data_IF_920440378517
#
_entry.id   IF_920440378517
#
_cell.length_a   1.000
_cell.length_b   1.000
_cell.length_c   1.000
_cell.angle_alpha   90.00
_cell.angle_beta   90.00
_cell.angle_gamma   90.00
#
_symmetry.space_group_name_H-M   'P 1'
#
loop_
_entity.id
_entity.type
_entity.pdbx_description
1 polymer ?
#
# COMPACT_ATOMS: atom_id res chain seq x y z
N UNK A 1 24.39 10.88 -13.63
CA UNK A 1 23.51 10.50 -13.58
C UNK A 1 23.18 11.36 -11.99
N UNK A 2 23.56 11.21 -10.79
CA UNK A 2 23.21 12.31 -9.75
C UNK A 2 23.48 13.73 -10.11
N UNK A 3 24.16 14.38 -10.92
CA UNK A 3 23.95 16.09 -11.47
C UNK A 3 22.46 16.36 -11.95
N UNK A 4 22.48 15.11 -13.06
CA UNK A 4 20.58 15.35 -13.64
C UNK A 4 19.72 14.86 -12.99
N UNK A 5 19.79 13.97 -12.11
CA UNK A 5 18.77 14.27 -10.97
C UNK A 5 18.23 15.30 -9.94
N UNK A 6 19.43 15.60 -9.87
CA UNK A 6 19.53 16.88 -8.75
C UNK A 6 18.89 17.87 -9.46
N UNK A 7 18.81 17.95 -10.83
CA UNK A 7 18.71 19.46 -11.69
C UNK A 7 17.01 18.88 -12.51
N UNK A 8 16.52 18.01 -12.33
CA UNK A 8 15.40 17.46 -12.93
C UNK A 8 14.43 17.54 -11.63
N UNK A 9 15.10 17.30 -10.58
CA UNK A 9 13.80 17.38 -8.71
C UNK A 9 14.32 18.83 -8.41
N UNK A 10 15.29 19.58 -8.64
CA UNK A 10 15.36 21.10 -7.80
C UNK A 10 14.36 21.42 -7.55
N UNK A 11 13.02 21.63 -8.01
CA UNK A 11 12.03 22.38 -7.72
C UNK A 11 10.66 21.77 -7.09
N UNK A 12 11.15 20.54 -7.06
CA UNK A 12 10.43 19.42 -5.85
C UNK A 12 10.17 20.07 -4.76
N UNK A 13 8.86 19.65 -4.33
CA UNK A 13 8.63 20.12 -2.90
C UNK A 13 7.96 19.07 -2.18
N UNK A 14 7.44 18.28 -2.73
CA UNK A 14 6.55 17.05 -2.14
C UNK A 14 6.69 15.65 -2.81
N UNK A 15 7.28 14.90 -2.44
CA UNK A 15 6.77 13.57 -2.78
C UNK A 15 5.76 12.61 -2.17
N UNK A 16 5.26 11.88 -2.98
CA UNK A 16 4.10 10.81 -2.72
C UNK A 16 4.45 9.75 -3.08
N UNK A 17 3.89 8.34 -2.31
CA UNK A 17 4.24 7.52 -2.42
C UNK A 17 2.84 6.34 -1.96
N UNK A 18 2.31 5.63 -2.96
CA UNK A 18 0.63 5.25 -2.96
C UNK A 18 1.65 3.76 -2.29
N UNK A 19 0.29 3.25 -2.09
CA UNK A 19 0.58 1.61 -1.15
C UNK A 19 2.01 0.98 -0.41
N UNK A 20 1.96 2.51 0.59
CA UNK A 20 3.14 1.95 1.37
C UNK A 20 3.60 0.89 2.26
N UNK A 21 2.24 0.12 2.69
CA UNK A 21 2.25 -1.37 2.95
C UNK A 21 3.01 -2.48 2.16
N UNK A 22 3.72 -2.05 0.63
CA UNK A 22 4.02 -3.05 0.11
C UNK A 22 5.71 -1.93 0.32
N UNK A 23 6.00 -1.10 1.02
CA UNK A 23 7.59 -0.31 0.48
C UNK A 23 8.09 -0.94 2.44
N UNK A 24 8.68 -1.91 2.10
CA UNK A 24 9.55 -2.06 3.54
C UNK A 24 10.61 -0.84 3.84
N UNK A 25 10.76 -1.12 5.73
CA UNK A 25 11.04 0.12 5.88
C UNK A 25 12.91 0.54 5.67
N UNK A 26 13.31 -1.07 5.13
CA UNK A 26 14.51 -1.00 4.54
C UNK A 26 14.76 0.28 3.35
N UNK A 27 13.80 -0.41 2.14
CA UNK A 27 13.64 0.38 1.01
C UNK A 27 12.81 2.19 1.50
N UNK A 28 12.31 2.29 2.32
CA UNK A 28 12.03 3.68 2.50
C UNK A 28 13.38 4.62 3.48
N UNK A 29 14.18 3.52 3.84
CA UNK A 29 15.57 4.02 4.44
C UNK A 29 16.68 4.24 3.65
N UNK A 30 16.51 3.62 2.45
CA UNK A 30 17.58 3.73 1.43
C UNK A 30 16.76 5.06 0.63
N UNK A 31 15.29 5.47 0.18
CA UNK A 31 14.69 6.66 -0.28
C UNK A 31 15.09 7.78 0.00
N UNK A 32 15.16 7.84 1.59
CA UNK A 32 15.90 8.86 2.58
C UNK A 32 17.21 9.44 2.17
N UNK A 33 17.99 8.46 2.69
CA UNK A 33 20.02 8.38 2.04
C UNK A 33 19.54 9.21 0.53
N UNK A 34 19.10 8.46 -0.65
CA UNK A 34 19.22 8.80 -2.02
C UNK A 34 18.39 10.62 -1.88
N UNK A 35 17.47 10.45 -1.70
CA UNK A 35 17.13 12.41 -1.40
C UNK A 35 18.06 12.96 -0.70
N UNK A 36 18.53 12.75 0.04
CA UNK A 36 19.52 13.34 1.20
C UNK A 36 20.34 13.84 0.67
N UNK A 37 21.06 12.98 -0.40
CA UNK A 37 22.35 12.92 -1.25
C UNK A 37 21.98 13.66 -2.56
N UNK A 38 20.82 14.29 -2.87
CA UNK A 38 20.00 14.50 -4.25
C UNK A 38 19.63 16.27 -3.62
N UNK A 39 18.97 16.37 -2.71
CA UNK A 39 19.21 17.59 -2.20
C UNK A 39 20.28 18.23 -1.26
N UNK A 40 21.35 17.84 -1.46
CA UNK A 40 22.45 17.82 -0.67
C UNK A 40 22.37 18.27 1.06
N UNK A 41 21.43 17.47 2.09
CA UNK A 41 21.17 17.51 3.04
C UNK A 41 21.75 16.49 4.19
N UNK A 42 22.58 15.72 3.47
CA UNK A 42 23.29 14.35 4.28
C UNK A 42 23.82 15.29 5.59
N UNK A 43 24.50 16.15 5.50
CA UNK A 43 25.10 16.57 6.89
C UNK A 43 24.33 17.37 8.02
N UNK A 44 23.23 17.53 7.34
CA UNK A 44 21.83 18.35 8.56
C UNK A 44 21.45 17.47 9.01
N UNK A 45 21.38 18.31 10.66
CA UNK A 45 20.79 17.70 11.30
C UNK A 45 19.22 17.05 11.62
N UNK A 46 18.57 17.45 10.41
CA UNK A 46 17.72 17.56 10.28
C UNK A 46 16.90 17.28 8.49
N UNK A 47 18.16 16.95 7.99
CA UNK A 47 18.10 16.65 6.46
C UNK A 47 17.09 15.59 5.80
N UNK A 48 16.50 14.71 6.83
CA UNK A 48 15.61 13.71 6.46
C UNK A 48 14.81 13.94 4.78
N UNK A 49 14.53 13.08 4.37
CA UNK A 49 13.99 12.86 2.57
C UNK A 49 14.22 14.38 1.88
N UNK A 50 15.48 14.88 2.30
CA UNK A 50 15.87 16.23 1.59
C UNK A 50 15.71 17.28 1.88
N UNK A 51 14.87 17.33 3.20
CA UNK A 51 13.98 18.44 3.45
C UNK A 51 12.72 18.74 2.36
N UNK A 52 12.65 17.68 2.15
CA UNK A 52 11.30 17.84 0.77
C UNK A 52 10.10 17.28 2.06
N UNK A 53 8.75 17.51 1.28
CA UNK A 53 7.35 16.68 1.88
C UNK A 53 7.03 15.65 1.63
N UNK A 54 6.79 14.96 2.60
CA UNK A 54 6.39 13.30 2.14
C UNK A 54 5.51 12.97 2.22
N UNK A 55 4.42 12.69 1.09
CA UNK A 55 2.69 12.28 1.76
C UNK A 55 2.84 10.54 1.34
N UNK A 56 2.56 9.95 2.24
CA UNK A 56 2.40 8.31 2.03
C UNK A 56 0.86 7.80 2.39
N UNK A 57 0.30 7.30 1.02
CA UNK A 57 -0.85 5.90 1.32
C UNK A 57 -0.29 4.94 1.32
N UNK A 58 -1.27 4.28 1.81
CA UNK A 58 -1.58 2.81 1.64
C UNK A 58 -2.74 2.24 2.82
N UNK A 59 -3.34 0.81 2.21
CA UNK A 59 -3.63 -0.02 3.28
C UNK A 59 -2.78 -0.81 4.24
N UNK A 60 -2.49 -0.37 5.21
CA UNK A 60 -1.60 -1.75 6.47
C UNK A 60 -2.13 -3.03 6.35
N UNK A 61 -3.37 -3.00 6.20
CA UNK A 61 -3.88 -4.16 6.22
C UNK A 61 -4.19 -4.94 5.21
N UNK A 62 -3.86 -4.31 4.07
CA UNK A 62 -3.82 -5.33 2.54
C UNK A 62 -2.54 -6.33 2.33
N UNK A 63 -2.33 -6.73 1.08
CA UNK A 63 -0.71 -7.82 0.99
C UNK A 63 0.17 -6.92 1.38
N UNK A 64 0.93 -7.88 2.03
CA UNK A 64 2.48 -7.82 2.33
C UNK A 64 3.52 -8.46 1.55
N UNK A 65 4.38 -7.95 0.79
CA UNK A 65 5.73 -8.81 0.46
C UNK A 65 6.26 -8.59 1.48
N UNK A 66 6.47 -8.03 2.46
CA UNK A 66 7.02 -8.48 3.71
C UNK A 66 6.71 -6.87 5.16
N UNK A 67 5.82 -7.51 5.96
CA UNK A 67 5.20 -6.41 6.71
C UNK A 67 6.19 -5.16 6.78
N UNK A 68 5.63 -3.79 6.62
CA UNK A 68 6.27 -2.64 6.84
C UNK A 68 6.43 -2.28 8.49
N UNK A 69 6.16 -2.99 9.03
CA UNK A 69 6.29 -3.16 11.10
C UNK A 69 7.14 -4.23 11.59
N UNK A 70 7.61 -5.21 10.39
CA UNK A 70 8.71 -6.49 10.96
C UNK A 70 10.11 -5.19 11.63
N UNK A 71 10.11 -5.66 12.84
CA UNK A 71 11.19 -5.04 13.13
C UNK A 71 12.89 -5.43 12.78
N UNK A 72 13.24 -4.83 11.51
CA UNK A 72 14.37 -5.28 10.96
C UNK A 72 15.15 -5.92 11.97
N UNK A 73 15.79 -7.09 11.58
CA UNK A 73 16.76 -8.27 12.15
C UNK A 73 18.09 -7.13 12.07
N UNK A 74 17.93 -7.06 13.74
CA UNK A 74 19.56 -5.77 14.20
C UNK A 74 20.59 -5.99 13.61
N UNK A 75 21.15 -7.23 13.41
CA UNK A 75 22.32 -7.75 12.28
C UNK A 75 22.82 -7.31 11.02
N UNK A 76 21.44 -6.54 10.55
CA UNK A 76 21.45 -6.58 8.85
C UNK A 76 20.79 -4.84 8.67
N UNK A 77 20.46 -4.23 9.61
CA UNK A 77 20.39 -2.78 10.06
C UNK A 77 21.80 -2.07 10.37
N UNK A 78 22.49 -2.94 10.81
CA UNK A 78 24.16 -1.98 11.85
C UNK A 78 24.70 -2.35 10.61
N UNK A 79 24.74 -3.25 9.53
CA UNK A 79 25.63 -3.65 8.64
C UNK A 79 25.18 -2.68 7.33
N UNK A 80 24.11 -2.21 7.18
CA UNK A 80 23.73 -1.42 6.14
C UNK A 80 23.05 0.21 6.63
N UNK A 81 23.01 0.10 7.48
CA UNK A 81 21.84 1.54 8.05
C UNK A 81 23.10 2.06 9.45
N UNK A 82 23.68 1.58 9.62
CA UNK A 82 24.75 2.02 10.99
C UNK A 82 23.82 2.55 11.83
N UNK A 83 24.25 3.57 12.42
CA UNK A 83 23.16 4.85 13.76
C UNK A 83 22.04 4.51 13.22
N UNK A 84 21.11 5.18 12.39
CA UNK A 84 19.61 5.17 11.54
C UNK A 84 19.15 4.01 12.02
N UNK A 85 19.64 2.93 12.23
CA UNK A 85 18.82 1.58 12.44
C UNK A 85 17.68 2.10 14.06
N UNK A 86 18.23 3.18 15.01
CA UNK A 86 17.50 3.65 16.19
C UNK A 86 16.74 4.37 16.19
N UNK A 87 16.28 4.84 15.07
CA UNK A 87 15.50 5.73 15.09
C UNK A 87 14.51 5.17 13.90
N UNK A 88 13.00 5.03 14.64
CA UNK A 88 11.33 4.54 14.41
C UNK A 88 11.24 5.81 13.37
N UNK A 89 11.12 6.03 12.65
CA UNK A 89 11.04 6.97 11.82
C UNK A 89 9.37 7.42 11.44
N UNK A 90 8.44 6.35 11.78
CA UNK A 90 7.21 6.58 11.66
C UNK A 90 6.40 7.16 13.35
N UNK A 91 7.45 7.05 13.89
CA UNK A 91 7.02 8.01 15.10
C UNK A 91 7.70 9.48 15.13
N UNK A 92 8.86 9.22 14.90
CA UNK A 92 9.66 10.35 14.83
C UNK A 92 9.04 11.75 14.02
N UNK A 93 9.01 11.33 12.45
CA UNK A 93 9.06 12.20 11.25
C UNK A 93 7.50 12.48 11.20
N UNK A 94 6.58 11.13 10.83
CA UNK A 94 5.05 11.20 10.14
C UNK A 94 4.24 11.31 11.53
N UNK A 95 3.29 12.18 10.73
CA UNK A 95 2.72 11.92 11.48
C UNK A 95 0.86 11.17 10.63
N UNK A 96 -0.30 10.72 11.63
CA UNK A 96 -0.89 9.85 11.00
C UNK A 96 -2.16 10.34 11.01
N UNK A 97 -3.33 9.90 9.69
CA UNK A 97 -4.61 10.40 9.69
C UNK A 97 -5.32 8.95 9.14
N UNK A 98 -6.42 8.87 9.31
CA UNK A 98 -7.24 7.54 8.77
C UNK A 98 -8.28 8.14 8.12
N UNK A 99 -8.32 7.87 6.60
CA UNK A 99 -9.35 7.62 5.87
C UNK A 99 -10.37 6.17 6.57
N UNK A 100 -11.58 7.30 6.55
CA UNK A 100 -12.87 6.21 7.28
C UNK A 100 -14.17 6.04 6.22
N UNK A 101 -14.04 6.66 5.05
CA UNK A 101 -14.73 6.44 4.13
C UNK A 101 -14.44 5.87 3.08
N UNK A 102 -15.55 4.33 2.62
CA UNK A 102 -15.35 3.55 1.48
C UNK A 102 -15.96 3.90 0.35
N UNK A 103 -15.18 4.94 -0.44
CA UNK A 103 -15.93 5.53 -1.44
C UNK A 103 -16.12 4.57 -3.11
N UNK A 104 -15.33 3.32 -2.62
CA UNK A 104 -15.63 2.56 -3.90
C UNK A 104 -17.08 1.88 -3.98
N UNK A 105 -17.41 1.09 -2.47
CA UNK A 105 -18.57 0.58 -2.65
C UNK A 105 -19.89 1.21 -2.29
N UNK A 106 -19.75 2.88 -2.36
CA UNK A 106 -20.51 4.23 -1.75
C UNK A 106 -22.07 3.56 -2.16
N UNK A 107 -22.28 2.57 -3.10
CA UNK A 107 -23.77 2.19 -3.43
C UNK A 107 -24.26 1.32 -3.21
N UNK A 108 -23.36 0.39 -2.02
CA UNK A 108 -23.85 -0.76 -1.54
C UNK A 108 -23.41 -0.93 -0.37
N UNK A 109 -23.93 -0.75 0.74
CA UNK A 109 -23.21 -0.34 1.90
C UNK A 109 -23.19 -1.57 2.90
N UNK A 110 -23.98 -3.02 2.65
CA UNK A 110 -24.36 -3.65 3.10
C UNK A 110 -22.76 -4.70 2.68
N UNK A 111 -22.75 -4.43 1.32
CA UNK A 111 -20.98 -4.98 0.96
C UNK A 111 -20.23 -4.13 1.31
N UNK A 112 -19.90 -2.66 1.49
CA UNK A 112 -18.72 -2.02 2.11
C UNK A 112 -18.56 -2.39 3.15
N UNK A 113 -19.91 -2.72 4.54
CA UNK A 113 -19.35 -3.37 5.73
C UNK A 113 -18.85 -4.54 6.01
N UNK A 114 -19.37 -5.80 4.85
CA UNK A 114 -18.67 -6.98 5.03
C UNK A 114 -17.17 -6.78 4.31
N UNK A 115 -16.80 -6.18 3.54
CA UNK A 115 -15.41 -5.91 3.40
C UNK A 115 -14.40 -5.37 4.40
N UNK A 116 -15.03 -4.24 5.18
CA UNK A 116 -14.75 -4.05 6.18
C UNK A 116 -14.27 -5.03 7.34
N UNK A 117 -15.28 -6.28 7.65
CA UNK A 117 -15.46 -6.92 8.73
C UNK A 117 -14.13 -7.51 7.90
N UNK A 118 -14.41 -8.34 6.69
CA UNK A 118 -12.82 -9.25 6.17
C UNK A 118 -11.80 -8.22 6.26
N UNK A 119 -11.68 -7.30 5.91
CA UNK A 119 -9.79 -6.75 6.44
C UNK A 119 -9.44 -6.80 8.27
N UNK A 120 -10.77 -6.47 8.72
CA UNK A 120 -10.06 -6.76 9.90
C UNK A 120 -10.18 -8.24 10.36
N UNK A 121 -10.83 -9.20 9.78
CA UNK A 121 -10.99 -11.15 10.20
C UNK A 121 -12.12 -11.11 10.92
N UNK A 122 -12.63 -9.94 10.91
CA UNK A 122 -14.18 -9.94 11.95
C UNK A 122 -15.23 -10.98 11.13
N UNK A 123 -14.94 -11.88 10.51
CA UNK A 123 -16.48 -12.16 9.49
C UNK A 123 -17.03 -13.40 10.16
N UNK A 124 -18.47 -13.09 10.47
CA UNK A 124 -19.35 -14.12 10.66
C UNK A 124 -20.35 -15.02 9.50
N UNK A 125 -21.24 -15.95 9.57
CA UNK A 125 -21.68 -16.72 9.00
C UNK A 125 -22.46 -15.94 8.10
N UNK A 126 -23.07 -14.82 8.41
CA UNK A 126 -24.13 -13.93 7.65
C UNK A 126 -23.12 -13.12 6.27
N UNK A 127 -22.18 -12.73 6.76
CA UNK A 127 -21.26 -12.57 5.41
C UNK A 127 -20.74 -13.89 4.75
N UNK A 128 -20.32 -14.87 5.16
CA UNK A 128 -20.23 -16.50 4.41
C UNK A 128 -21.53 -16.52 3.48
N UNK A 129 -22.70 -16.34 4.22
CA UNK A 129 -23.90 -16.68 3.25
C UNK A 129 -24.09 -15.78 2.05
N UNK A 130 -24.09 -14.29 2.21
CA UNK A 130 -23.28 -13.09 1.24
C UNK A 130 -22.36 -13.45 0.31
N UNK A 131 -21.98 -13.92 0.81
CA UNK A 131 -20.22 -14.14 -0.29
C UNK A 131 -20.79 -15.89 -1.29
N UNK A 132 -21.43 -16.11 -0.14
CA UNK A 132 -21.45 -17.55 -1.61
C UNK A 132 -23.00 -17.51 -2.55
N UNK A 133 -23.70 -16.38 -1.95
CA UNK A 133 -25.13 -16.18 -3.12
C UNK A 133 -24.23 -15.81 -4.34
N UNK A 134 -22.93 -14.76 -4.11
CA UNK A 134 -22.09 -14.53 -5.43
C UNK A 134 -21.17 -15.27 -6.21
N UNK A 135 -21.56 -16.82 -6.04
CA UNK A 135 -20.84 -17.51 -6.33
C UNK A 135 -21.13 -17.62 -7.80
N UNK A 136 -20.45 -17.92 -8.85
CA UNK A 136 -20.87 -18.03 -9.80
C UNK A 136 -20.61 -19.77 -10.37
N UNK A 137 -21.94 -20.28 -10.48
CA UNK A 137 -21.78 -22.19 -10.13
C UNK A 137 -21.03 -22.62 -12.03
N UNK A 138 -19.96 -23.13 -11.81
CA UNK A 138 -19.20 -23.51 -12.65
C UNK A 138 -19.63 -24.81 -13.55
N UNK A 139 -20.82 -25.12 -13.79
CA UNK A 139 -21.47 -26.86 -13.42
C UNK A 139 -20.36 -27.69 -15.01
N UNK A 140 -20.02 -26.77 -15.71
CA UNK A 140 -19.38 -27.26 -16.97
C UNK A 140 -18.11 -28.41 -16.73
N UNK A 141 -17.99 -29.40 -17.43
CA UNK A 141 -16.93 -30.63 -16.69
C UNK A 141 -15.71 -30.59 -17.62
N UNK A 142 -16.19 -29.85 -18.56
CA UNK A 142 -15.09 -29.05 -19.78
C UNK A 142 -14.19 -27.86 -18.75
N UNK A 143 -12.71 -27.37 -19.45
CA UNK A 143 -12.23 -26.20 -19.10
C UNK A 143 -13.29 -25.11 -20.09
N UNK A 144 -13.71 -25.57 -21.36
CA UNK A 144 -14.36 -24.61 -22.72
C UNK A 144 -15.95 -24.44 -21.84
N UNK A 145 -16.62 -25.01 -21.20
CA UNK A 145 -17.44 -24.69 -20.75
C UNK A 145 -17.47 -24.08 -19.58
N UNK A 146 -16.65 -24.09 -18.85
CA UNK A 146 -16.33 -23.37 -17.24
C UNK A 146 -16.01 -21.60 -17.86
N UNK A 147 -15.43 -22.00 -19.15
CA UNK A 147 -14.91 -20.63 -19.62
C UNK A 147 -15.73 -19.58 -20.59
N UNK A 148 -16.93 -20.85 -20.96
CA UNK A 148 -18.43 -20.18 -21.25
C UNK A 148 -19.70 -19.85 -20.49
N UNK A 149 -19.44 -20.50 -19.54
CA UNK A 149 -20.26 -20.05 -17.97
C UNK A 149 -19.61 -18.27 -17.57
N UNK A 150 -17.89 -18.19 -17.25
CA UNK A 150 -17.65 -17.06 -17.05
C UNK A 150 -18.07 -16.26 -17.88
N UNK A 151 -17.74 -16.53 -19.59
CA UNK A 151 -18.32 -15.33 -20.66
C UNK A 151 -18.90 -14.87 -20.37
N UNK A 152 -20.59 -15.83 -19.87
CA UNK A 152 -22.21 -15.58 -20.32
C UNK A 152 -22.27 -14.50 -18.91
N UNK A 153 -21.22 -14.82 -18.09
CA UNK A 153 -21.71 -13.45 -16.53
C UNK A 153 -21.00 -12.35 -16.27
N UNK A 154 -19.63 -12.63 -17.43
CA UNK A 154 -19.28 -11.30 -17.17
C UNK A 154 -20.07 -10.45 -18.00
N UNK A 155 -20.60 -10.60 -19.61
CA UNK A 155 -21.48 -9.96 -20.16
C UNK A 155 -23.26 -9.65 -19.65
N UNK A 156 -23.28 -10.59 -18.39
CA UNK A 156 -24.69 -10.02 -18.05
C UNK A 156 -24.43 -9.16 -16.96
N UNK A 157 -23.04 -8.79 -16.67
CA UNK A 157 -23.35 -7.82 -16.06
C UNK A 157 -23.30 -6.58 -16.50
N UNK A 158 -23.95 -5.36 -15.61
CA UNK A 158 -24.33 -3.97 -16.25
C UNK A 158 -22.95 -3.12 -16.16
N UNK A 159 -22.84 -2.96 -17.63
CA UNK A 159 -22.19 -1.61 -17.99
C UNK A 159 -21.51 -0.85 -17.24
N UNK A 160 -20.32 -0.84 -16.63
CA UNK A 160 -19.83 0.05 -15.63
C UNK A 160 -20.02 1.25 -16.70
N UNK A 161 -20.76 2.23 -16.67
CA UNK A 161 -21.11 3.72 -16.74
C UNK A 161 -19.48 4.28 -15.93
N UNK A 162 -18.28 4.37 -16.70
CA UNK A 162 -17.12 5.50 -15.88
C UNK A 162 -17.64 6.77 -16.89
#
# INVERSE_FOLDING_TARGET
MLKQLRFELKDVILFIIDEISMVANLTLMYINLRLCEIFNTVDEKNGWFGKKHLLVFGDLLQLHEDSPFVQLNSHRLNTSIGALSSINIWRELFTYDELTINMRQAEDAEYADLLSRVRLGQIDISDVSILLQKRIPLTGLTVAEKIAAVAEYLSSLPMLHH
#
